data_IF_766905056873
#
_entry.id   IF_766905056873
#
_cell.length_a   1.000
_cell.length_b   1.000
_cell.length_c   1.000
_cell.angle_alpha   90.00
_cell.angle_beta   90.00
_cell.angle_gamma   90.00
#
_symmetry.space_group_name_H-M   'P 1'
#
loop_
_entity.id
_entity.type
_entity.pdbx_description
1 polymer ?
#
# COMPACT_ATOMS: atom_id res chain seq x y z
N UNK A 1 14.47 -28.14 -11.88
CA UNK A 1 13.37 -27.34 -11.78
C UNK A 1 13.10 -26.44 -12.15
N UNK A 2 12.08 -26.03 -12.73
CA UNK A 2 11.56 -24.33 -13.47
C UNK A 2 10.14 -23.97 -12.57
N UNK A 3 10.21 -22.48 -12.78
CA UNK A 3 9.20 -22.17 -12.92
C UNK A 3 7.98 -22.46 -14.17
N UNK A 4 6.82 -23.10 -13.68
CA UNK A 4 6.11 -23.23 -15.01
C UNK A 4 5.25 -22.37 -15.51
N UNK A 5 5.10 -21.57 -14.56
CA UNK A 5 3.46 -20.05 -14.48
C UNK A 5 3.66 -19.53 -13.18
N UNK A 6 2.91 -18.57 -13.09
CA UNK A 6 2.43 -17.63 -11.93
C UNK A 6 0.61 -16.85 -12.58
N UNK A 7 -0.09 -17.18 -11.29
CA UNK A 7 -0.74 -16.26 -11.73
C UNK A 7 -1.34 -15.40 -10.57
N UNK A 8 -1.87 -14.49 -10.95
CA UNK A 8 -1.20 -13.00 -10.54
C UNK A 8 -3.10 -12.32 -10.15
N UNK A 9 -3.67 -12.45 -9.21
CA UNK A 9 -4.79 -11.98 -8.65
C UNK A 9 -4.69 -10.79 -7.42
N UNK A 10 -5.54 -9.68 -7.77
CA UNK A 10 -6.00 -8.35 -7.45
C UNK A 10 -4.62 -7.68 -6.73
N UNK A 11 -4.03 -7.51 -7.90
CA UNK A 11 -2.42 -6.32 -7.62
C UNK A 11 -3.07 -5.42 -9.13
N UNK A 12 -2.37 -4.33 -8.06
CA UNK A 12 -2.78 -2.64 -9.08
C UNK A 12 -4.01 -3.33 -10.01
N UNK A 13 -4.09 -3.26 -10.95
CA UNK A 13 -5.03 -3.59 -12.06
C UNK A 13 -5.38 -4.74 -12.72
N UNK A 14 -4.31 -5.72 -12.24
CA UNK A 14 -4.44 -7.42 -12.28
C UNK A 14 -5.27 -8.07 -11.64
N UNK A 15 -6.48 -8.27 -12.11
CA UNK A 15 -7.32 -8.28 -11.50
C UNK A 15 -7.37 -10.29 -11.02
N UNK A 16 -6.94 -11.10 -12.23
CA UNK A 16 -6.76 -12.01 -12.21
C UNK A 16 -6.05 -12.81 -14.02
N UNK A 17 -4.86 -12.93 -14.02
CA UNK A 17 -4.06 -13.34 -14.86
C UNK A 17 -2.88 -14.28 -14.71
N UNK A 18 -2.64 -15.25 -15.67
CA UNK A 18 -1.70 -15.91 -15.81
C UNK A 18 -0.31 -15.60 -16.79
N UNK A 19 0.79 -15.97 -16.24
CA UNK A 19 1.69 -15.80 -16.99
C UNK A 19 3.16 -16.85 -17.02
N UNK A 20 2.75 -17.48 -18.14
CA UNK A 20 3.55 -18.76 -18.71
C UNK A 20 5.22 -17.88 -18.74
N UNK A 21 5.80 -18.93 -18.07
CA UNK A 21 7.20 -19.09 -17.93
C UNK A 21 8.08 -19.87 -19.40
N UNK A 22 8.69 -19.63 -20.29
CA UNK A 22 9.60 -19.99 -21.23
C UNK A 22 10.52 -21.09 -20.52
N UNK A 23 11.28 -21.89 -20.72
CA UNK A 23 12.55 -22.70 -19.76
C UNK A 23 13.62 -21.43 -19.79
N UNK A 24 13.95 -20.65 -20.73
CA UNK A 24 15.22 -20.58 -20.39
C UNK A 24 15.16 -19.13 -20.54
N UNK A 25 13.83 -18.31 -21.43
CA UNK A 25 13.94 -16.51 -21.59
C UNK A 25 12.30 -15.98 -22.06
N UNK A 26 11.92 -15.61 -20.83
CA UNK A 26 10.33 -15.00 -21.26
C UNK A 26 10.32 -13.42 -21.53
N UNK A 27 9.64 -13.01 -22.45
CA UNK A 27 9.52 -11.60 -22.59
C UNK A 27 8.06 -11.03 -22.59
N UNK A 28 7.98 -10.24 -21.91
CA UNK A 28 6.75 -9.43 -22.09
C UNK A 28 6.63 -8.26 -22.85
N UNK A 29 5.55 -8.38 -24.16
CA UNK A 29 5.43 -7.56 -24.76
C UNK A 29 3.93 -6.85 -25.18
N UNK A 30 3.42 -5.77 -25.08
CA UNK A 30 2.16 -5.70 -25.27
C UNK A 30 2.27 -3.86 -25.37
N UNK A 31 1.04 -3.63 -25.35
CA UNK A 31 0.55 -2.18 -25.41
C UNK A 31 0.62 -1.12 -23.77
N UNK A 32 1.12 -0.09 -24.12
CA UNK A 32 1.00 0.64 -22.52
C UNK A 32 -0.17 0.42 -21.92
N UNK A 33 0.31 0.62 -20.40
CA UNK A 33 -0.65 0.17 -19.37
C UNK A 33 -1.33 -1.66 -19.65
N UNK A 34 -0.33 -2.28 -20.21
CA UNK A 34 -1.17 -3.58 -20.19
C UNK A 34 -0.63 -4.58 -19.02
N UNK A 35 -0.81 -4.19 -18.47
CA UNK A 35 0.23 -4.37 -17.26
C UNK A 35 1.38 -5.09 -17.30
N UNK A 36 2.26 -5.13 -17.92
CA UNK A 36 3.97 -6.00 -18.20
C UNK A 36 4.84 -5.09 -16.77
N UNK A 37 4.38 -3.99 -16.37
CA UNK A 37 5.43 -3.55 -15.41
C UNK A 37 4.81 -3.75 -13.83
N UNK A 38 3.59 -3.33 -14.07
CA UNK A 38 2.88 -4.45 -12.70
C UNK A 38 3.06 -5.48 -11.93
N UNK A 39 3.18 -6.63 -13.48
CA UNK A 39 3.02 -7.84 -13.53
C UNK A 39 4.72 -8.12 -12.55
N UNK A 40 5.76 -7.34 -13.37
CA UNK A 40 7.01 -7.31 -12.77
C UNK A 40 7.29 -7.00 -11.68
N UNK A 41 6.49 -5.97 -10.94
CA UNK A 41 6.24 -5.31 -9.72
C UNK A 41 6.20 -6.45 -8.84
N UNK A 42 4.36 -7.06 -9.35
CA UNK A 42 4.22 -8.16 -8.00
C UNK A 42 5.36 -9.48 -7.76
N UNK A 43 5.64 -9.82 -8.87
CA UNK A 43 6.54 -10.86 -8.59
C UNK A 43 7.86 -10.31 -7.59
N UNK A 44 8.39 -9.18 -7.85
CA UNK A 44 9.38 -8.29 -7.13
C UNK A 44 8.92 -8.29 -5.58
N UNK A 45 7.67 -7.59 -5.49
CA UNK A 45 7.03 -7.69 -4.00
C UNK A 45 6.95 -9.07 -3.48
N UNK A 46 6.35 -9.71 -4.32
CA UNK A 46 6.49 -11.41 -3.52
C UNK A 46 6.90 -12.22 -3.23
N UNK A 47 8.27 -11.91 -4.14
CA UNK A 47 9.28 -13.56 -4.28
C UNK A 47 10.94 -12.82 -3.90
N UNK A 48 11.11 -11.19 -3.75
CA UNK A 48 11.96 -10.61 -3.68
C UNK A 48 11.74 -10.04 -2.18
N UNK A 49 11.22 -8.39 -2.32
CA UNK A 49 10.80 -8.03 -1.13
C UNK A 49 9.78 -7.59 -0.94
N UNK A 50 9.97 -8.39 0.17
CA UNK A 50 7.94 -8.51 0.81
C UNK A 50 7.66 -7.51 1.69
N UNK A 51 8.38 -6.97 1.90
CA UNK A 51 8.12 -5.71 3.04
C UNK A 51 7.62 -4.65 2.23
N UNK A 52 7.58 -3.85 0.37
CA UNK A 52 7.07 -2.94 -0.28
C UNK A 52 6.23 -2.80 -0.29
N UNK A 53 5.13 -3.51 -0.23
CA UNK A 53 3.81 -3.18 -0.14
C UNK A 53 3.36 -1.57 0.22
N UNK A 54 2.46 -1.62 -0.70
CA UNK A 54 1.54 -0.08 -0.40
C UNK A 54 0.27 -0.85 -0.70
N UNK A 55 -0.52 0.49 0.04
CA UNK A 55 -2.50 0.71 -0.68
C UNK A 55 -2.49 0.70 -2.07
N UNK A 56 -1.37 1.53 -2.82
CA UNK A 56 -1.43 1.55 -4.16
C UNK A 56 -1.53 0.41 -4.82
N UNK A 57 -0.96 -1.01 -4.52
CA UNK A 57 -0.49 -2.26 -4.83
C UNK A 57 -2.23 -2.83 -4.14
N UNK A 58 -3.26 -2.50 -3.59
CA UNK A 58 -4.04 -3.52 -3.51
C UNK A 58 -5.44 -2.88 -4.83
N UNK A 59 -5.96 -3.77 -5.36
CA UNK A 59 -6.84 -3.64 -6.66
C UNK A 59 -7.83 -2.42 -6.34
N UNK A 60 -8.11 -1.37 -7.09
CA UNK A 60 -8.53 0.18 -7.10
C UNK A 60 -9.98 -0.48 -6.59
N UNK A 61 -10.62 -1.19 -7.30
CA UNK A 61 -12.12 -1.67 -7.18
C UNK A 61 -12.20 -2.50 -6.00
N UNK A 62 -11.40 -3.06 -5.18
CA UNK A 62 -11.76 -3.66 -4.11
C UNK A 62 -11.86 -2.65 -2.61
N UNK A 63 -10.89 -1.52 -3.16
CA UNK A 63 -11.08 -0.35 -1.80
C UNK A 63 -12.42 0.12 -1.18
N UNK A 64 -13.34 -0.05 -2.20
CA UNK A 64 -14.59 0.47 -1.74
C UNK A 64 -15.25 -0.33 -1.04
N UNK A 65 -15.07 -2.43 -0.54
CA UNK A 65 -15.13 -2.79 -0.37
C UNK A 65 -14.57 -2.69 1.14
N UNK A 66 -13.33 -2.60 1.08
CA UNK A 66 -11.98 -2.48 2.29
C UNK A 66 -12.58 -1.48 3.20
N UNK A 67 -12.70 -0.55 2.67
CA UNK A 67 -13.73 0.85 3.49
C UNK A 67 -15.10 0.25 3.86
N UNK A 68 -15.70 -0.14 3.01
CA UNK A 68 -17.19 -0.88 3.79
C UNK A 68 -17.39 -2.11 4.92
N UNK A 69 -16.16 -2.66 5.20
CA UNK A 69 -15.97 -3.32 5.87
C UNK A 69 -15.66 -2.54 7.21
N UNK A 70 -14.53 -1.93 6.90
CA UNK A 70 -14.40 -0.61 8.17
C UNK A 70 -15.24 -0.01 8.90
N UNK A 71 -16.08 0.66 7.71
CA UNK A 71 -17.52 1.04 8.38
C UNK A 71 -18.58 -0.28 9.06
N UNK A 72 -18.83 -1.16 8.47
CA UNK A 72 -19.22 -1.92 9.36
C UNK A 72 -18.70 -2.73 10.55
N UNK A 73 -17.51 -2.20 10.79
CA UNK A 73 -16.95 -2.51 12.06
C UNK A 73 -17.03 -1.48 12.93
N UNK A 74 -17.21 -0.19 12.36
CA UNK A 74 -17.92 0.89 13.26
C UNK A 74 -19.58 0.82 14.04
N UNK A 75 -20.08 0.54 13.11
CA UNK A 75 -21.56 0.36 13.13
C UNK A 75 -21.91 -1.04 14.50
N UNK A 76 -20.75 -1.77 14.05
CA UNK A 76 -20.95 -3.12 15.20
C UNK A 76 -21.31 -2.71 16.59
N UNK A 77 -21.99 -2.29 17.40
CA UNK A 77 -21.77 -2.02 18.53
C UNK A 77 -21.31 -3.62 19.24
N UNK A 78 -20.57 -3.35 20.29
CA UNK A 78 -19.63 -4.15 21.52
C UNK A 78 -20.96 -5.29 21.78
N UNK A 79 -21.11 -6.78 20.99
CA UNK A 79 -21.98 -7.57 21.40
C UNK A 79 -22.32 -8.18 19.69
N UNK A 80 -22.78 -7.42 18.78
CA UNK A 80 -23.42 -8.93 17.50
C UNK A 80 -21.99 -9.67 17.01
N UNK A 81 -22.49 -10.59 16.39
CA UNK A 81 -22.09 -11.73 15.95
C UNK A 81 -21.32 -10.94 14.54
N UNK A 82 -20.25 -10.98 14.37
CA UNK A 82 -19.33 -10.72 13.40
C UNK A 82 -19.92 -11.50 11.83
N UNK A 83 -20.34 -9.99 10.86
CA UNK A 83 -20.22 -10.87 9.23
C UNK A 83 -18.58 -11.50 8.92
N UNK A 84 -18.50 -12.65 8.64
CA UNK A 84 -17.63 -13.17 8.16
C UNK A 84 -17.69 -12.16 6.16
N UNK A 85 -16.19 -12.08 6.55
CA UNK A 85 -15.89 -11.08 5.87
C UNK A 85 -14.40 -11.75 4.17
N UNK A 86 -14.99 -12.24 3.59
CA UNK A 86 -14.26 -12.77 2.30
C UNK A 86 -12.68 -12.12 1.59
N UNK A 87 -12.01 -12.06 2.74
CA UNK A 87 -10.96 -11.63 2.47
C UNK A 87 -10.09 -12.09 0.96
N UNK A 88 -10.47 -13.38 0.45
CA UNK A 88 -10.15 -14.19 -0.24
C UNK A 88 -10.00 -13.57 -1.67
N UNK A 89 -11.34 -12.53 -1.73
CA UNK A 89 -11.90 -11.65 -2.72
C UNK A 89 -10.90 -10.63 -3.38
N UNK A 90 -10.66 -9.67 -1.99
CA UNK A 90 -10.01 -8.77 -1.74
C UNK A 90 -8.55 -8.52 -2.28
N UNK A 91 -7.97 -9.54 -1.47
CA UNK A 91 -6.37 -9.13 -0.86
C UNK A 91 -5.71 -9.79 -2.55
N UNK A 92 -4.30 -9.16 -2.72
CA UNK A 92 -3.54 -9.56 -3.42
C UNK A 92 -3.20 -11.04 -3.15
N UNK A 93 -2.63 -11.61 -4.42
CA UNK A 93 -1.76 -12.99 -4.34
C UNK A 93 -1.34 -13.14 -5.45
N UNK A 94 -0.42 -14.52 -5.30
CA UNK A 94 0.40 -14.91 -6.67
C UNK A 94 0.43 -16.07 -6.43
N UNK A 95 0.18 -16.69 -7.14
CA UNK A 95 0.18 -18.06 -7.21
C UNK A 95 1.35 -18.63 -7.72
N UNK A 96 2.27 -19.64 -7.67
CA UNK A 96 3.71 -19.85 -8.22
C UNK A 96 3.23 -21.42 -8.53
N UNK A 97 3.63 -21.83 -9.85
CA UNK A 97 3.71 -23.35 -10.16
C UNK A 97 5.21 -23.20 -10.45
N UNK A 98 5.76 -24.67 -9.85
CA UNK A 98 7.07 -25.17 -9.62
C UNK A 98 6.75 -26.64 -10.86
N UNK A 99 7.36 -26.47 -11.51
CA UNK A 99 7.62 -28.38 -11.96
C UNK A 99 8.93 -29.00 -11.81
N UNK A 100 9.03 -29.21 -10.92
CA UNK A 100 10.04 -30.37 -10.20
C UNK A 100 10.07 -31.56 -10.61
N UNK A 101 11.76 -32.31 -11.31
CA UNK A 101 11.85 -33.85 -11.44
C UNK A 101 12.35 -34.37 -9.97
N UNK A 102 11.98 -35.66 -10.12
CA UNK A 102 12.38 -36.48 -9.10
C UNK A 102 13.38 -36.47 -7.96
N UNK A 103 14.44 -36.23 -9.02
CA UNK A 103 15.74 -36.16 -8.43
C UNK A 103 15.97 -34.93 -7.73
N UNK A 104 15.25 -33.60 -7.95
CA UNK A 104 15.18 -32.49 -6.70
C UNK A 104 14.34 -32.33 -6.03
N UNK A 105 13.66 -33.53 -6.01
CA UNK A 105 12.29 -33.36 -4.58
C UNK A 105 13.22 -33.00 -3.55
N UNK A 106 14.34 -33.01 -2.94
CA UNK A 106 15.15 -32.68 -1.92
C UNK A 106 14.79 -31.35 -1.35
N UNK A 107 14.95 -30.43 -2.58
CA UNK A 107 14.96 -28.89 -2.44
C UNK A 107 13.33 -27.91 -1.82
N UNK A 108 12.55 -29.38 -1.98
CA UNK A 108 10.87 -29.10 -2.03
C UNK A 108 10.23 -29.64 -0.96
N UNK A 109 10.68 -30.17 -0.33
CA UNK A 109 10.53 -30.96 0.85
C UNK A 109 9.24 -30.16 1.54
N UNK A 110 9.32 -28.99 2.11
CA UNK A 110 8.37 -28.32 3.13
C UNK A 110 7.31 -28.04 1.65
N UNK A 111 7.13 -27.64 1.00
CA UNK A 111 6.17 -27.89 0.22
C UNK A 111 5.30 -28.75 -1.05
N UNK A 112 5.67 -30.08 -0.51
CA UNK A 112 5.33 -31.36 -1.14
C UNK A 112 3.62 -31.54 -0.64
N UNK A 113 2.77 -31.72 -1.37
CA UNK A 113 1.63 -31.57 -1.24
C UNK A 113 0.94 -33.13 -0.97
N UNK A 114 2.01 -34.55 -1.22
CA UNK A 114 1.32 -35.69 -0.61
C UNK A 114 3.25 -36.37 -0.52
N UNK A 115 2.59 -37.27 0.20
CA UNK A 115 4.51 -38.28 0.56
C UNK A 115 4.70 -39.17 -0.55
N UNK A 116 3.68 -39.51 -1.02
CA UNK A 116 4.14 -40.38 -2.67
C UNK A 116 4.38 -39.49 -3.88
N UNK A 117 4.51 -38.72 -3.46
CA UNK A 117 4.52 -37.14 -4.67
C UNK A 117 5.79 -37.96 -5.84
N UNK A 118 4.73 -38.10 -6.89
CA UNK A 118 6.21 -39.12 -8.28
C UNK A 118 7.04 -37.65 -8.96
N UNK A 119 6.62 -36.97 -8.53
CA UNK A 119 7.35 -35.82 -9.64
C UNK A 119 6.31 -35.03 -10.48
N UNK A 120 6.62 -33.69 -10.79
CA UNK A 120 5.83 -32.67 -11.93
C UNK A 120 5.28 -31.12 -10.80
N UNK A 121 3.99 -30.84 -10.89
CA UNK A 121 3.92 -29.58 -10.71
C UNK A 121 3.46 -29.52 -9.03
N UNK A 122 3.93 -28.44 -8.44
CA UNK A 122 3.89 -27.47 -7.11
C UNK A 122 3.32 -26.30 -7.40
N UNK A 123 2.43 -26.20 -6.65
CA UNK A 123 2.22 -25.00 -6.40
C UNK A 123 1.70 -24.45 -4.84
N UNK A 124 2.43 -23.28 -5.08
CA UNK A 124 2.25 -21.99 -3.70
C UNK A 124 1.45 -21.20 -3.72
N UNK A 125 0.60 -20.85 -2.60
CA UNK A 125 0.41 -19.46 -3.24
C UNK A 125 0.74 -18.64 -1.78
N UNK A 126 1.57 -17.36 -2.36
CA UNK A 126 1.59 -16.21 -1.34
C UNK A 126 0.80 -15.08 -1.78
N UNK A 127 0.00 -14.85 -0.27
CA UNK A 127 -1.14 -14.01 -0.01
C UNK A 127 -0.61 -12.41 0.66
N UNK A 128 -0.95 -11.23 0.28
CA UNK A 128 -0.89 -10.19 1.20
C UNK A 128 -1.86 -10.22 2.29
N UNK A 129 -2.03 -10.30 3.55
CA UNK A 129 -2.98 -10.49 4.41
C UNK A 129 -2.85 -9.88 5.87
N UNK A 130 -3.54 -9.51 6.60
CA UNK A 130 -3.60 -9.06 7.68
C UNK A 130 -3.29 -10.43 8.85
N UNK A 131 -1.79 -10.03 9.46
CA UNK A 131 -1.46 -10.89 10.76
C UNK A 131 -2.64 -11.68 11.61
N UNK A 132 -3.37 -10.31 12.10
CA UNK A 132 -4.42 -10.94 12.64
C UNK A 132 -5.65 -9.78 12.66
N UNK A 133 -6.78 -10.33 12.28
CA UNK A 133 -7.36 -9.16 12.05
C UNK A 133 -8.25 -8.88 13.46
N UNK A 134 -8.31 -9.22 14.43
CA UNK A 134 -8.67 -8.87 15.58
C UNK A 134 -8.00 -7.35 16.29
N UNK A 135 -6.38 -7.72 16.02
CA UNK A 135 -5.67 -6.70 16.56
C UNK A 135 -5.57 -5.46 15.44
N UNK A 136 -5.71 -6.04 14.21
CA UNK A 136 -6.01 -4.83 13.05
C UNK A 136 -7.48 -4.38 13.45
N UNK A 137 -8.43 -4.71 13.68
CA UNK A 137 -9.54 -4.41 13.94
C UNK A 137 -9.55 -2.97 15.27
N UNK A 138 -8.96 -3.51 16.55
CA UNK A 138 -8.74 -2.80 17.41
C UNK A 138 -7.75 -1.87 17.41
N UNK A 139 -6.58 -1.71 16.63
CA UNK A 139 -6.06 -0.44 15.99
C UNK A 139 -6.61 0.40 15.44
N UNK A 140 -8.15 0.23 14.14
CA UNK A 140 -8.48 0.44 13.50
C UNK A 140 -9.62 1.61 14.72
N UNK A 141 -10.15 0.93 15.14
CA UNK A 141 -11.51 1.50 16.07
C UNK A 141 -10.93 2.56 17.07
N UNK A 142 -9.82 2.20 17.58
CA UNK A 142 -9.52 3.04 18.21
C UNK A 142 -8.37 4.39 18.02
N UNK A 143 -8.06 4.13 16.92
CA UNK A 143 -7.93 5.48 15.91
C UNK A 143 -8.82 6.26 15.48
N UNK A 144 -10.22 6.01 15.23
CA UNK A 144 -11.42 6.28 14.45
C UNK A 144 -12.20 6.75 16.00
N UNK A 145 -12.27 6.26 17.38
CA UNK A 145 -12.44 6.93 18.61
C UNK A 145 -11.98 8.03 18.72
N UNK A 146 -10.49 7.78 18.78
CA UNK A 146 -9.84 8.92 19.16
C UNK A 146 -10.01 10.11 18.20
N UNK A 147 -9.87 9.91 16.79
CA UNK A 147 -10.35 10.59 16.01
C UNK A 147 -11.56 11.48 16.34
N UNK A 148 -12.39 10.90 16.87
CA UNK A 148 -14.01 11.27 17.13
C UNK A 148 -14.23 11.85 18.57
N UNK A 149 -13.24 11.66 19.14
CA UNK A 149 -13.11 12.02 20.65
C UNK A 149 -12.65 13.71 20.27
N UNK A 150 -11.43 13.77 20.22
CA UNK A 150 -10.88 14.91 19.66
C UNK A 150 -12.10 16.12 19.14
N UNK A 151 -12.13 15.41 17.71
CA UNK A 151 -13.63 16.73 17.06
C UNK A 151 -14.50 16.76 17.99
N UNK A 152 -14.92 15.93 18.95
CA UNK A 152 -16.21 16.56 19.83
C UNK A 152 -15.98 17.26 21.05
N UNK A 153 -14.73 16.86 21.50
CA UNK A 153 -14.25 17.58 22.76
C UNK A 153 -13.83 19.07 22.19
N UNK A 154 -13.57 19.22 21.20
CA UNK A 154 -13.17 21.11 20.36
C UNK A 154 -14.50 21.24 20.18
N UNK A 155 -15.65 21.09 19.50
CA UNK A 155 -17.15 21.43 19.50
C UNK A 155 -17.73 21.46 20.93
N UNK A 156 -17.21 20.83 21.73
CA UNK A 156 -18.20 20.73 23.29
C UNK A 156 -17.48 21.99 23.95
N UNK A 157 -15.81 22.45 23.94
CA UNK A 157 -15.18 23.80 24.59
C UNK A 157 -15.41 24.86 24.28
N UNK A 158 -16.67 25.26 23.38
CA UNK A 158 -17.03 26.05 22.70
C UNK A 158 -18.13 27.15 23.82
N UNK A 159 -18.05 27.03 25.13
CA UNK A 159 -18.68 27.74 26.07
C UNK A 159 -18.44 29.45 26.75
N UNK A 160 -16.59 28.85 26.39
CA UNK A 160 -15.87 30.44 26.46
C UNK A 160 -15.11 31.26 25.94
N UNK A 161 -14.82 30.43 25.12
CA UNK A 161 -14.00 30.50 23.88
C UNK A 161 -14.50 30.47 22.49
N UNK A 162 -14.31 30.98 21.77
CA UNK A 162 -14.58 31.43 20.61
C UNK A 162 -15.08 29.64 19.83
N UNK A 163 -16.24 29.10 20.03
CA UNK A 163 -17.21 27.97 19.50
C UNK A 163 -16.20 27.69 17.93
N UNK A 164 -15.13 26.87 17.58
CA UNK A 164 -14.21 26.42 16.77
C UNK A 164 -15.40 26.08 15.44
N UNK A 165 -16.05 26.57 15.00
CA UNK A 165 -17.08 25.65 13.48
C UNK A 165 -16.09 25.59 12.76
N UNK A 166 -16.10 24.07 12.81
CA UNK A 166 -15.82 22.86 11.77
C UNK A 166 -15.99 23.64 10.45
N UNK A 167 -14.64 23.38 9.84
CA UNK A 167 -15.01 24.23 8.22
C UNK A 167 -15.61 22.32 7.27
N UNK A 168 -16.26 22.55 6.45
CA UNK A 168 -16.87 21.56 6.06
C UNK A 168 -15.89 20.93 4.79
N UNK A 169 -16.24 19.92 5.47
CA UNK A 169 -15.47 19.22 4.95
C UNK A 169 -13.99 18.31 5.94
N UNK A 170 -13.74 19.31 6.98
CA UNK A 170 -12.56 19.15 7.90
C UNK A 170 -13.01 17.51 8.46
N UNK A 171 -12.14 16.55 8.15
CA UNK A 171 -12.06 15.41 9.15
C UNK A 171 -10.82 14.84 9.26
N UNK A 172 -10.25 14.61 10.50
CA UNK A 172 -9.25 13.62 11.02
C UNK A 172 -8.69 12.82 10.74
N UNK A 173 -7.61 12.28 10.68
CA UNK A 173 -7.03 10.69 10.08
C UNK A 173 -7.55 10.02 11.14
N UNK A 174 -7.81 8.93 11.14
CA UNK A 174 -8.16 8.06 10.06
C UNK A 174 -9.59 8.55 9.49
N UNK A 175 -9.99 9.20 8.06
CA UNK A 175 -10.79 9.03 7.16
C UNK A 175 -11.76 7.87 6.97
N UNK A 176 -10.94 6.91 6.38
CA UNK A 176 -11.68 5.60 6.15
C UNK A 176 -10.65 4.86 6.16
N UNK A 177 -11.10 3.65 5.89
CA UNK A 177 -10.41 2.18 6.38
C UNK A 177 -8.89 2.26 5.72
N UNK A 178 -9.18 2.84 3.97
CA UNK A 178 -7.57 2.56 3.23
C UNK A 178 -7.10 4.01 3.54
N UNK A 179 -7.63 4.70 4.42
CA UNK A 179 -6.69 5.92 5.00
C UNK A 179 -5.66 5.46 6.01
N UNK A 180 -6.60 4.58 6.53
CA UNK A 180 -5.67 3.62 8.33
C UNK A 180 -4.61 2.95 7.46
N UNK A 181 -5.00 2.24 6.90
CA UNK A 181 -4.02 1.37 5.78
C UNK A 181 -2.69 1.41 4.77
N UNK A 182 -3.06 3.15 4.68
CA UNK A 182 -2.19 4.42 3.64
C UNK A 182 -0.61 4.41 4.74
N UNK A 183 -0.96 4.56 6.30
CA UNK A 183 -0.20 4.60 6.74
C UNK A 183 0.67 3.27 7.71
N UNK A 184 -0.51 2.36 7.96
CA UNK A 184 -0.14 1.41 9.03
C UNK A 184 -0.50 -0.30 8.36
N UNK A 185 -0.45 -0.55 6.76
CA UNK A 185 -0.32 -1.27 5.69
C UNK A 185 0.89 -2.21 6.33
N UNK A 186 1.82 -1.92 6.23
CA UNK A 186 3.00 -2.46 6.80
C UNK A 186 3.07 -3.25 7.97
N UNK A 187 2.34 -2.83 9.09
CA UNK A 187 2.55 -3.10 10.50
C UNK A 187 1.26 -4.63 10.68
N UNK A 188 0.23 -4.06 10.12
CA UNK A 188 -0.14 -5.40 9.92
C UNK A 188 -0.57 -6.31 9.49
N UNK A 189 -0.19 -6.57 7.87
CA UNK A 189 0.01 -7.05 6.70
C UNK A 189 1.21 -8.14 7.03
N UNK A 190 1.53 -9.16 6.33
CA UNK A 190 2.17 -9.88 5.97
C UNK A 190 1.97 -11.12 4.56
N UNK A 191 3.30 -11.58 3.88
CA UNK A 191 3.16 -12.68 3.00
C UNK A 191 3.01 -13.90 4.32
N UNK A 192 1.56 -14.60 3.23
CA UNK A 192 1.24 -16.04 4.19
C UNK A 192 1.57 -17.12 2.87
N UNK A 193 1.93 -17.96 3.40
CA UNK A 193 2.00 -19.04 2.26
C UNK A 193 1.58 -19.83 2.25
N UNK A 194 0.72 -20.80 0.89
CA UNK A 194 -0.29 -21.92 1.05
C UNK A 194 0.02 -22.87 -0.04
N UNK A 195 -0.37 -24.38 0.09
CA UNK A 195 0.04 -25.11 -0.60
C UNK A 195 -1.40 -25.15 -1.62
N UNK A 196 -0.99 -25.37 -2.57
CA UNK A 196 -2.35 -25.91 -3.88
C UNK A 196 -2.02 -27.09 -4.35
N UNK A 197 -3.49 -27.33 -4.75
CA UNK A 197 -3.65 -28.37 -5.36
C UNK A 197 -3.38 -28.72 -6.87
N UNK A 198 -2.45 -29.42 -7.23
CA UNK A 198 -2.37 -29.01 -8.32
C UNK A 198 -3.56 -30.04 -9.28
N UNK A 199 -4.29 -30.69 -8.75
CA UNK A 199 -5.73 -31.06 -9.65
C UNK A 199 -6.46 -30.21 -10.02
N UNK A 200 -6.31 -29.11 -9.23
CA UNK A 200 -7.29 -28.07 -9.18
C UNK A 200 -7.25 -26.87 -10.35
N UNK A 201 -5.66 -27.59 -10.59
CA UNK A 201 -5.55 -25.97 -11.56
C UNK A 201 -6.13 -25.98 -13.16
N UNK A 202 -7.01 -25.22 -12.81
CA UNK A 202 -7.76 -25.02 -14.33
C UNK A 202 -6.98 -23.90 -15.53
N UNK A 203 -7.26 -24.29 -16.72
CA UNK A 203 -6.74 -23.33 -18.03
C UNK A 203 -7.26 -21.93 -18.02
N UNK A 204 -6.36 -21.10 -18.54
CA UNK A 204 -7.43 -19.29 -18.29
C UNK A 204 -7.94 -19.31 -19.82
N UNK A 205 -9.50 -18.86 -19.45
CA UNK A 205 -10.41 -18.76 -20.17
C UNK A 205 -10.92 -17.70 -20.80
N UNK A 206 -10.52 -17.20 -22.46
CA UNK A 206 -10.53 -15.59 -22.50
C UNK A 206 -9.38 -14.88 -22.18
N UNK A 207 -8.12 -15.45 -21.48
CA UNK A 207 -7.67 -14.83 -20.86
C UNK A 207 -7.51 -14.15 -19.82
N UNK A 208 -8.15 -14.82 -19.02
CA UNK A 208 -8.78 -14.62 -17.72
C UNK A 208 -8.41 -15.51 -16.94
N UNK A 209 -7.26 -15.62 -15.78
CA UNK A 209 -7.12 -17.12 -14.77
C UNK A 209 -7.93 -17.26 -14.09
N UNK A 210 -8.39 -18.37 -13.65
CA UNK A 210 -9.21 -18.99 -12.45
C UNK A 210 -8.37 -19.49 -11.25
N UNK A 211 -7.43 -18.72 -10.76
CA UNK A 211 -7.22 -18.92 -9.52
C UNK A 211 -7.99 -20.21 -8.33
N UNK A 212 -6.87 -21.06 -8.00
CA UNK A 212 -7.75 -21.82 -7.18
C UNK A 212 -8.09 -21.48 -6.04
N UNK A 213 -9.60 -21.90 -5.57
CA UNK A 213 -9.78 -20.92 -4.55
C UNK A 213 -9.42 -21.75 -3.60
N UNK A 214 -8.62 -21.13 -1.94
CA UNK A 214 -8.15 -21.91 -0.96
C UNK A 214 -9.60 -22.13 0.17
N UNK A 215 -9.76 -23.43 0.36
CA UNK A 215 -10.33 -23.90 1.51
C UNK A 215 -10.60 -23.31 2.89
N UNK A 216 -11.64 -23.14 2.83
CA UNK A 216 -12.12 -21.92 4.66
C UNK A 216 -11.15 -23.20 5.67
N UNK A 217 -10.00 -22.18 6.58
CA UNK A 217 -9.37 -23.11 7.43
C UNK A 217 -8.30 -23.34 7.11
N UNK A 218 -7.64 -22.99 6.05
CA UNK A 218 -6.02 -23.84 5.30
C UNK A 218 -5.30 -23.18 6.08
N UNK A 219 -4.01 -23.94 7.08
CA UNK A 219 -3.07 -23.01 7.60
C UNK A 219 -2.10 -22.73 6.87
N UNK A 220 -1.54 -21.58 6.92
CA UNK A 220 -0.63 -20.97 6.05
C UNK A 220 0.83 -22.07 6.63
N UNK A 221 1.76 -21.94 5.89
CA UNK A 221 3.04 -22.65 6.05
C UNK A 221 4.40 -22.12 6.82
N UNK A 222 4.81 -22.15 7.66
CA UNK A 222 5.81 -21.61 8.56
C UNK A 222 6.64 -20.97 7.71
N UNK A 223 6.97 -19.67 7.67
CA UNK A 223 8.10 -18.94 7.27
C UNK A 223 7.95 -18.92 5.87
N UNK A 224 8.94 -18.50 5.28
CA UNK A 224 9.26 -18.34 3.72
C UNK A 224 9.62 -20.22 3.31
N UNK A 225 8.56 -20.79 2.50
CA UNK A 225 8.72 -22.14 1.84
C UNK A 225 9.71 -21.67 0.33
N UNK A 226 9.84 -20.88 -0.10
CA UNK A 226 10.63 -20.95 -1.18
C UNK A 226 12.02 -20.17 -1.15
N UNK A 227 12.39 -20.12 0.52
CA UNK A 227 13.53 -19.82 0.60
C UNK A 227 14.80 -20.54 0.38
N UNK A 228 15.99 -20.76 -0.44
CA UNK A 228 16.72 -21.71 -1.05
C UNK A 228 16.02 -22.26 -2.36
N UNK A 229 15.09 -22.12 -3.00
CA UNK A 229 14.22 -22.72 -3.86
C UNK A 229 14.45 -21.96 -5.11
N UNK A 230 14.32 -20.62 -5.21
CA UNK A 230 14.54 -19.66 -5.75
C UNK A 230 15.43 -18.40 -5.40
N UNK A 231 16.26 -17.88 -6.51
CA UNK A 231 17.00 -17.13 -6.68
C UNK A 231 16.55 -16.06 -7.66
N UNK A 232 16.21 -14.97 -7.37
CA UNK A 232 15.67 -13.56 -8.32
C UNK A 232 16.90 -12.08 -8.33
N UNK A 233 17.55 -12.05 -9.21
CA UNK A 233 18.24 -11.16 -9.56
C UNK A 233 17.86 -9.93 -10.23
N UNK A 234 16.92 -8.71 -9.58
CA UNK A 234 16.20 -7.72 -10.46
C UNK A 234 17.23 -6.92 -11.00
N UNK A 235 16.98 -6.65 -11.98
CA UNK A 235 18.22 -5.16 -13.01
C UNK A 235 16.88 -4.26 -13.16
N UNK A 236 16.69 -3.30 -12.11
CA UNK A 236 16.30 -2.55 -12.44
C UNK A 236 16.16 -1.45 -13.73
N UNK A 237 15.30 -1.22 -14.51
CA UNK A 237 15.59 -0.69 -15.63
C UNK A 237 15.59 0.86 -15.73
N UNK A 238 14.89 1.47 -14.50
CA UNK A 238 14.80 2.81 -14.16
C UNK A 238 15.88 3.74 -13.43
N UNK A 239 17.05 2.68 -13.20
CA UNK A 239 18.38 3.56 -12.65
C UNK A 239 18.52 5.09 -12.86
N UNK A 240 17.84 5.95 -12.15
CA UNK A 240 18.18 7.30 -11.95
C UNK A 240 16.62 7.90 -12.18
N UNK A 241 15.56 7.89 -12.06
CA UNK A 241 13.95 8.03 -12.44
C UNK A 241 13.35 7.99 -11.31
N UNK A 242 13.31 8.08 -10.02
CA UNK A 242 12.79 8.18 -9.05
C UNK A 242 11.79 7.05 -8.48
N UNK A 243 11.57 5.94 -9.41
CA UNK A 243 10.67 4.93 -8.72
C UNK A 243 11.09 3.98 -8.11
N UNK A 244 12.33 4.73 -7.18
CA UNK A 244 12.43 3.61 -5.88
C UNK A 244 11.56 4.26 -5.06
N UNK A 245 10.57 3.16 -4.49
CA UNK A 245 9.49 3.30 -3.53
C UNK A 245 10.23 4.35 -2.34
N UNK A 246 10.08 5.40 -2.43
CA UNK A 246 10.23 5.88 -1.22
C UNK A 246 9.73 5.11 -0.14
N UNK A 247 10.19 3.83 0.76
CA UNK A 247 9.23 3.01 1.71
C UNK A 247 9.45 4.64 2.94
N UNK A 248 8.54 4.83 3.44
CA UNK A 248 7.97 5.50 4.49
C UNK A 248 9.10 4.83 5.80
N UNK A 249 9.53 3.94 5.67
CA UNK A 249 10.92 3.25 6.61
C UNK A 249 12.37 3.22 5.79
N UNK A 250 12.44 3.78 4.97
CA UNK A 250 14.23 3.86 4.42
C UNK A 250 14.63 5.04 5.41
N UNK A 251 14.64 5.05 6.94
CA UNK A 251 15.98 5.39 7.21
C UNK A 251 17.23 5.36 6.39
N UNK A 252 17.78 6.59 6.05
CA UNK A 252 19.47 6.36 6.17
C UNK A 252 19.77 5.11 5.52
N UNK A 253 20.07 5.14 4.03
CA UNK A 253 21.12 4.26 3.41
C UNK A 253 21.14 5.24 2.28
N UNK A 254 22.35 5.69 2.95
CA UNK A 254 23.77 5.90 2.31
C UNK A 254 24.32 5.96 1.11
N UNK A 255 23.61 7.91 0.64
CA UNK A 255 24.93 8.27 -0.24
C UNK A 255 25.11 9.82 -0.11
N UNK A 256 25.88 9.84 1.32
CA UNK A 256 26.06 10.84 2.00
C UNK A 256 27.39 10.55 3.15
N UNK A 257 28.15 9.72 2.38
CA UNK A 257 29.51 9.46 3.53
C UNK A 257 30.20 10.63 2.69
N UNK A 258 30.30 11.87 3.42
CA UNK A 258 31.52 12.63 2.97
C UNK A 258 31.06 13.76 3.82
N UNK A 259 30.16 13.59 4.86
CA UNK A 259 30.16 15.31 5.99
C UNK A 259 30.30 14.30 7.61
N UNK A 260 31.52 13.98 7.75
CA UNK A 260 31.68 13.84 9.49
C UNK A 260 31.66 15.17 9.86
N UNK A 261 30.45 15.68 10.42
CA UNK A 261 29.98 16.80 11.02
C UNK A 261 28.98 17.32 11.54
N UNK A 262 28.98 17.50 13.03
CA UNK A 262 27.64 16.68 13.84
C UNK A 262 26.24 16.75 13.35
N UNK A 263 25.37 16.43 13.87
CA UNK A 263 24.06 16.07 13.56
C UNK A 263 23.62 17.00 13.56
N UNK A 264 22.78 17.70 12.36
CA UNK A 264 22.37 19.38 12.52
C UNK A 264 21.33 18.90 13.12
N UNK A 265 20.77 20.08 13.87
CA UNK A 265 19.47 20.57 15.03
C UNK A 265 18.61 20.63 14.57
N UNK A 266 18.12 20.64 12.95
CA UNK A 266 17.21 20.54 12.46
C UNK A 266 16.94 18.91 12.03
N UNK A 267 17.24 18.02 12.35
CA UNK A 267 17.45 16.33 12.05
C UNK A 267 16.96 16.25 13.47
N UNK A 268 17.50 16.92 14.41
CA UNK A 268 16.85 16.16 15.72
C UNK A 268 15.29 16.95 15.87
N UNK A 269 15.38 18.34 15.58
CA UNK A 269 14.04 18.64 15.71
C UNK A 269 12.93 17.82 15.13
N UNK A 270 13.04 17.97 13.51
CA UNK A 270 12.59 17.18 13.07
C UNK A 270 12.06 15.49 13.13
N UNK A 271 12.88 14.83 14.05
CA UNK A 271 12.57 13.54 14.24
C UNK A 271 11.90 13.93 16.00
N UNK A 272 11.58 14.94 16.49
CA UNK A 272 11.09 14.92 17.52
C UNK A 272 9.89 15.67 17.47
N UNK A 273 9.71 16.63 16.28
CA UNK A 273 8.63 16.94 15.86
C UNK A 273 7.77 15.60 15.41
N UNK A 274 8.23 14.67 14.72
CA UNK A 274 7.44 13.57 13.78
C UNK A 274 7.36 12.63 15.14
N UNK A 275 8.24 12.81 16.14
CA UNK A 275 7.56 11.40 17.16
C UNK A 275 6.80 11.49 18.34
N UNK A 276 6.85 13.20 18.31
CA UNK A 276 6.04 13.75 19.69
C UNK A 276 4.86 14.43 19.00
N UNK A 277 4.94 15.33 18.01
CA UNK A 277 3.99 16.57 17.83
C UNK A 277 3.44 16.68 16.39
N UNK A 278 3.77 15.42 15.77
CA UNK A 278 2.93 15.12 14.74
C UNK A 278 1.06 15.40 15.01
N UNK A 279 0.61 16.18 14.20
CA UNK A 279 -0.91 16.76 14.82
C UNK A 279 -1.75 15.30 13.96
N UNK A 280 -0.77 15.06 12.45
CA UNK A 280 -1.66 14.04 11.96
C UNK A 280 -1.58 12.80 12.64
N UNK A 281 -0.68 12.45 13.10
CA UNK A 281 -0.83 10.65 13.97
C UNK A 281 -1.46 10.84 15.11
N UNK A 282 -1.21 12.00 15.87
CA UNK A 282 -1.82 12.25 17.18
C UNK A 282 -2.17 13.41 17.85
N UNK A 283 -3.93 14.39 17.08
CA UNK A 283 -3.39 15.11 17.26
C UNK A 283 -4.71 15.51 18.64
N UNK A 284 -3.98 16.31 18.93
CA UNK A 284 -4.44 17.44 20.45
C UNK A 284 -5.65 18.49 20.16
N UNK A 285 -6.82 18.80 20.94
CA UNK A 285 -7.59 19.84 20.77
C UNK A 285 -6.74 21.05 20.38
N UNK A 286 -5.75 21.19 20.72
CA UNK A 286 -5.29 22.36 20.30
C UNK A 286 -4.49 22.44 18.91
N UNK A 287 -4.21 21.31 18.64
CA UNK A 287 -3.69 21.51 17.24
C UNK A 287 -5.26 21.01 16.03
N UNK A 288 -6.35 21.33 16.34
CA UNK A 288 -7.49 21.48 15.77
C UNK A 288 -7.74 22.81 14.75
N UNK A 289 -7.60 23.83 15.70
CA UNK A 289 -7.14 25.41 14.95
C UNK A 289 -6.19 25.05 13.90
N UNK A 290 -5.11 24.77 14.56
CA UNK A 290 -4.06 24.67 13.40
C UNK A 290 -4.42 23.66 11.81
N UNK A 291 -5.18 22.43 11.85
CA UNK A 291 -5.21 21.65 11.39
C UNK A 291 -6.37 22.43 10.45
N UNK A 292 -7.20 22.73 10.53
CA UNK A 292 -8.55 23.69 10.59
C UNK A 292 -7.96 24.44 9.38
N UNK A 293 -6.91 25.96 9.99
CA UNK A 293 -6.17 27.18 9.26
C UNK A 293 -5.52 26.20 8.07
N UNK A 294 -4.92 25.58 8.09
CA UNK A 294 -4.03 24.28 7.13
C UNK A 294 -5.31 23.84 6.11
N UNK A 295 -5.91 23.49 6.60
CA UNK A 295 -7.13 23.03 5.59
C UNK A 295 -7.72 24.12 4.50
N UNK A 296 -8.25 25.12 5.42
CA UNK A 296 -8.83 26.20 4.90
C UNK A 296 -7.39 26.64 3.78
N UNK A 297 -6.45 26.95 4.13
CA UNK A 297 -5.33 27.34 3.54
C UNK A 297 -5.27 26.30 1.62
N UNK A 298 -4.81 25.15 2.22
CA UNK A 298 -4.94 24.26 1.35
C UNK A 298 -6.51 24.28 0.00
N UNK A 299 -7.60 24.49 0.57
CA UNK A 299 -8.76 24.38 0.15
C UNK A 299 -8.91 26.08 -1.10
N UNK A 300 -8.31 26.62 -0.65
CA UNK A 300 -8.22 28.72 -1.25
C UNK A 300 -7.06 27.95 -2.14
N UNK A 301 -5.87 27.84 -1.60
CA UNK A 301 -4.82 27.46 -2.65
C UNK A 301 -5.10 26.54 -3.95
N UNK A 302 -5.96 25.35 -3.49
CA UNK A 302 -6.56 24.31 -4.50
C UNK A 302 -7.74 25.08 -5.81
N UNK A 303 -8.75 26.05 -4.85
CA UNK A 303 -9.46 26.55 -6.10
C UNK A 303 -8.40 27.34 -6.93
N UNK A 304 -7.33 28.04 -6.09
CA UNK A 304 -6.46 29.06 -7.57
C UNK A 304 -5.64 28.07 -8.28
N UNK A 305 -5.22 27.15 -7.73
CA UNK A 305 -4.70 26.11 -8.74
C UNK A 305 -5.43 25.56 -9.94
N UNK A 306 -6.49 25.34 -9.73
CA UNK A 306 -7.84 24.64 -10.55
C UNK A 306 -7.98 26.10 -11.44
N UNK A 307 -8.21 27.22 -10.69
CA UNK A 307 -8.58 28.45 -12.11
C UNK A 307 -7.38 28.59 -12.75
N UNK A 308 -6.06 28.49 -12.49
CA UNK A 308 -5.04 28.90 -13.08
C UNK A 308 -4.59 27.77 -14.22
N UNK A 309 -5.09 27.07 -13.97
CA UNK A 309 -4.63 25.40 -14.52
C UNK A 309 -5.31 25.24 -16.00
N UNK A 310 -6.95 25.89 -15.66
CA UNK A 310 -8.20 25.65 -16.16
C UNK A 310 -8.06 25.61 -17.44
N UNK A 311 -6.80 26.50 -18.03
CA UNK A 311 -7.43 26.60 -19.36
C UNK A 311 -5.70 25.48 -20.24
N UNK A 312 -5.01 24.93 -19.29
CA UNK A 312 -3.95 24.56 -19.67
C UNK A 312 -4.50 22.82 -19.57
N UNK A 313 -5.53 22.48 -19.00
CA UNK A 313 -6.40 21.47 -18.52
C UNK A 313 -6.87 21.13 -19.74
N UNK A 314 -7.72 22.06 -20.25
CA UNK A 314 -8.60 22.59 -21.42
C UNK A 314 -7.63 21.90 -22.44
N UNK A 315 -6.86 22.18 -23.01
CA UNK A 315 -6.40 22.13 -24.11
C UNK A 315 -5.68 20.72 -23.66
N UNK A 316 -5.44 20.23 -22.69
CA UNK A 316 -4.58 18.96 -22.42
C UNK A 316 -5.87 17.92 -22.93
N UNK A 317 -6.99 17.96 -22.32
CA UNK A 317 -8.03 17.37 -22.81
C UNK A 317 -8.06 17.50 -24.68
N UNK A 318 -8.21 17.71 -25.46
CA UNK A 318 -7.97 18.23 -26.59
C UNK A 318 -6.55 17.34 -27.42
N UNK A 319 -5.55 17.62 -26.40
CA UNK A 319 -4.33 16.79 -27.10
C UNK A 319 -4.18 15.03 -26.89
N UNK A 320 -5.20 14.46 -26.91
CA UNK A 320 -5.02 12.84 -26.76
C UNK A 320 -5.30 12.14 -28.20
N UNK A 321 -4.84 10.37 -27.94
CA UNK A 321 -5.30 9.96 -29.20
C UNK A 321 -7.20 9.65 -28.92
N UNK A 322 -8.35 9.08 -29.66
CA UNK A 322 -9.33 9.37 -29.27
C UNK A 322 -9.84 7.73 -28.67
N UNK A 323 -10.14 7.86 -27.49
CA UNK A 323 -10.04 6.76 -26.70
C UNK A 323 -11.48 6.85 -25.88
N UNK A 324 -11.84 5.50 -25.69
CA UNK A 324 -13.00 5.72 -24.41
C UNK A 324 -13.12 5.98 -23.14
N UNK A 325 -11.51 5.98 -22.84
CA UNK A 325 -11.27 6.57 -21.19
C UNK A 325 -10.29 7.63 -20.68
N UNK A 326 -10.67 8.75 -21.56
CA UNK A 326 -9.91 10.21 -21.19
C UNK A 326 -9.53 10.03 -19.72
N UNK A 327 -8.89 10.09 -18.97
CA UNK A 327 -8.36 10.49 -17.73
C UNK A 327 -8.58 12.03 -17.08
N UNK A 328 -9.62 11.91 -16.34
CA UNK A 328 -9.80 14.04 -16.01
C UNK A 328 -8.89 13.98 -14.64
N UNK A 329 -7.67 15.08 -14.84
CA UNK A 329 -6.85 15.84 -14.20
C UNK A 329 -7.02 16.75 -13.18
N UNK A 330 -7.22 16.01 -12.03
CA UNK A 330 -7.66 17.27 -10.82
C UNK A 330 -6.53 17.14 -10.02
N UNK A 331 -5.98 18.94 -9.83
CA UNK A 331 -4.88 19.23 -9.11
C UNK A 331 -5.52 19.80 -7.66
N UNK A 332 -4.54 18.67 -6.30
CA UNK A 332 -4.94 19.40 -5.20
C UNK A 332 -3.96 19.36 -4.93
N UNK A 333 -4.02 20.45 -3.61
CA UNK A 333 -2.87 21.31 -3.23
C UNK A 333 -2.77 19.98 -1.78
N UNK A 334 -1.63 19.67 -1.35
CA UNK A 334 -1.36 18.73 -0.29
C UNK A 334 0.10 19.84 0.64
N UNK A 335 -0.14 20.49 1.71
CA UNK A 335 0.54 20.98 2.24
C UNK A 335 1.00 20.47 3.75
N UNK A 336 2.33 19.72 3.70
CA UNK A 336 2.99 19.04 4.75
C UNK A 336 3.69 19.81 5.89
N UNK A 337 3.61 19.89 6.89
CA UNK A 337 4.31 21.22 8.28
C UNK A 337 5.80 20.63 8.33
N UNK A 338 5.73 19.56 7.89
CA UNK A 338 7.33 19.12 8.01
C UNK A 338 8.26 19.91 7.16
N UNK A 339 7.62 20.37 5.95
CA UNK A 339 8.17 21.02 4.36
C UNK A 339 8.70 22.07 5.24
N UNK A 340 7.67 23.08 6.13
CA UNK A 340 8.20 24.19 6.34
C UNK A 340 9.34 24.19 7.60
N UNK A 341 9.55 23.27 8.50
CA UNK A 341 10.60 22.78 8.70
C UNK A 341 12.09 22.44 7.87
N UNK A 342 12.02 22.53 6.97
CA UNK A 342 12.85 22.49 6.00
C UNK A 342 13.98 23.58 5.83
N UNK A 343 12.98 25.03 5.63
CA UNK A 343 13.18 26.21 5.52
C UNK A 343 13.95 27.00 6.27
N UNK A 344 13.91 26.68 7.59
CA UNK A 344 13.62 27.38 8.87
C UNK A 344 15.50 27.37 9.05
N UNK A 345 16.49 26.74 8.65
CA UNK A 345 18.01 26.50 8.41
C UNK A 345 18.77 27.85 7.52
N UNK A 346 17.46 28.15 6.46
CA UNK A 346 18.45 28.91 5.44
C UNK A 346 18.33 30.23 6.09
N UNK A 347 18.12 30.93 6.93
CA UNK A 347 18.02 32.37 7.62
C UNK A 347 20.23 31.96 8.24
N UNK A 348 20.50 33.05 7.45
CA UNK A 348 21.87 33.47 7.75
C UNK A 348 21.83 34.10 8.95
N UNK A 349 23.13 33.79 9.80
CA UNK A 349 23.19 34.40 10.87
C UNK A 349 23.58 35.85 11.22
N UNK A 350 23.89 36.36 10.03
CA UNK A 350 24.55 37.59 10.21
C UNK A 350 23.61 38.86 10.00
N UNK A 351 21.75 38.60 10.43
CA UNK A 351 21.13 39.98 10.46
C UNK A 351 20.30 40.12 11.80
N UNK A 352 21.11 39.32 12.87
CA UNK A 352 21.20 40.29 14.11
C UNK A 352 22.34 41.24 14.57
N UNK A 353 21.95 42.30 13.90
CA UNK A 353 22.53 43.29 14.83
C UNK A 353 22.47 45.03 13.46
N UNK A 354 21.76 45.48 13.69
CA UNK A 354 21.99 46.91 14.05
C UNK A 354 20.49 47.75 14.55
#
# INVERSE_FOLDING_TARGET
MHIEHVEIGNFRKLHSVRVDFAKMTTVFVGANNSGKTSAMVALRHFLVDRADFSVNDLTLSNWALIDGLGSGWEATVTGDAEEPFDWNSVLPHLDLWLNVPMHELHHVQKILPTLDWAGGLIGVRLRYEPKNVGDFRKEYLAARQAAAKVMSAAVSAGEGSQSLKLVEGFSLWPRTMMDFLALKLRTHFEIRAYLLDPAKLVAPENGIAAPQSLPDGSEPLEGDPLKKIIRIDEINAQRGFGFTSTSHHQEYSADDERAKGGKRLSTQLRNYYTQHLDPFDKPEPKDLEALQAMHEAQTAFGKRLESCFAAALKELEDIGYPGVTDPKLTITTNVKPIDGLRVANTTDPRSVHR
#
